data_IF_611627123989
#
_entry.id   IF_611627123989
#
_cell.length_a   1.000
_cell.length_b   1.000
_cell.length_c   1.000
_cell.angle_alpha   90.00
_cell.angle_beta   90.00
_cell.angle_gamma   90.00
#
_symmetry.space_group_name_H-M   'P 1'
#
loop_
_entity.id
_entity.type
_entity.pdbx_description
1 polymer ?
#
# COMPACT_ATOMS: atom_id res chain seq x y z
N UNK A 1 6.08 15.73 24.60
CA UNK A 1 6.59 14.58 24.16
C UNK A 1 6.12 13.91 23.00
N UNK A 2 6.64 13.95 21.82
CA UNK A 2 6.14 13.39 19.79
C UNK A 2 5.65 12.19 19.91
N UNK A 3 4.12 11.91 19.87
CA UNK A 3 3.03 10.86 19.74
C UNK A 3 3.39 10.47 18.55
N UNK A 4 4.80 9.83 17.97
CA UNK A 4 5.13 9.93 16.57
C UNK A 4 5.40 7.88 17.31
N UNK A 5 4.00 7.32 16.31
CA UNK A 5 4.48 6.27 16.58
C UNK A 5 5.45 5.78 16.38
N UNK A 6 6.26 4.44 16.57
CA UNK A 6 7.59 3.52 15.79
C UNK A 6 7.65 2.93 14.20
N UNK A 7 8.30 3.42 13.63
CA UNK A 7 8.46 3.71 12.41
C UNK A 7 8.36 1.61 12.22
N UNK A 8 7.25 1.25 11.03
CA UNK A 8 7.09 0.09 10.88
C UNK A 8 8.64 -0.43 10.17
N UNK A 9 8.57 -2.01 10.55
CA UNK A 9 10.07 -2.42 10.11
C UNK A 9 9.44 -2.47 8.15
N UNK A 10 10.87 -2.21 8.01
CA UNK A 10 10.27 -2.72 6.52
C UNK A 10 10.71 -4.01 5.68
N UNK A 11 9.27 -4.86 5.72
CA UNK A 11 9.45 -6.20 5.34
C UNK A 11 9.40 -6.92 4.10
N UNK A 12 9.28 -5.63 3.40
CA UNK A 12 9.63 -5.45 1.74
C UNK A 12 11.27 -5.77 1.54
N UNK A 13 11.47 -6.85 0.38
CA UNK A 13 13.15 -6.43 -0.21
C UNK A 13 12.78 -5.77 -1.08
N UNK A 14 13.96 -4.80 -1.49
CA UNK A 14 14.20 -3.89 -2.37
C UNK A 14 14.63 -5.02 -3.44
N UNK A 15 13.78 -4.54 -4.73
CA UNK A 15 14.69 -5.12 -6.30
C UNK A 15 14.05 -4.16 -7.02
N UNK A 16 15.36 -4.63 -8.49
CA UNK A 16 15.21 -4.03 -9.64
C UNK A 16 14.66 -4.68 -10.45
N UNK A 17 13.80 -4.12 -11.13
CA UNK A 17 13.34 -5.00 -11.91
C UNK A 17 13.97 -5.69 -13.44
N UNK A 18 14.63 -4.94 -13.67
CA UNK A 18 15.59 -4.85 -15.31
C UNK A 18 17.09 -6.30 -14.36
N UNK A 19 16.98 -6.00 -13.20
CA UNK A 19 18.38 -6.89 -12.80
C UNK A 19 17.79 -8.24 -12.22
N UNK A 20 16.78 -8.13 -11.85
CA UNK A 20 15.88 -9.43 -11.31
C UNK A 20 14.49 -9.58 -11.85
N UNK A 21 14.10 -9.77 -13.41
CA UNK A 21 12.99 -10.11 -14.34
C UNK A 21 12.32 -10.68 -13.67
N UNK A 22 12.75 -12.52 -13.46
CA UNK A 22 12.44 -13.17 -12.49
C UNK A 22 11.34 -13.31 -11.26
N UNK A 23 11.75 -12.21 -10.52
CA UNK A 23 11.58 -11.70 -9.27
C UNK A 23 9.63 -12.25 -9.13
N UNK A 24 9.33 -12.97 -8.09
CA UNK A 24 7.77 -12.91 -8.40
C UNK A 24 7.55 -12.89 -7.14
N UNK A 25 6.62 -11.74 -7.48
CA UNK A 25 5.73 -10.90 -6.42
C UNK A 25 4.52 -11.71 -5.80
N UNK A 26 4.24 -12.80 -6.11
CA UNK A 26 3.74 -14.02 -5.43
C UNK A 26 4.09 -15.18 -4.12
N UNK A 27 5.67 -14.85 -4.19
CA UNK A 27 6.26 -15.44 -3.72
C UNK A 27 7.28 -14.56 -2.00
N UNK A 28 6.89 -13.29 -2.74
CA UNK A 28 7.73 -12.60 -1.98
C UNK A 28 7.24 -11.03 -1.69
N UNK A 29 7.27 -10.33 -0.76
CA UNK A 29 6.89 -8.92 -0.39
C UNK A 29 7.91 -7.97 -1.21
N UNK A 30 7.90 -7.23 -2.18
CA UNK A 30 9.17 -6.81 -3.21
C UNK A 30 8.47 -5.07 -3.30
N UNK A 31 9.52 -4.26 -2.88
CA UNK A 31 9.14 -2.99 -3.20
C UNK A 31 10.53 -2.61 -3.94
N UNK A 32 10.04 -2.05 -5.22
CA UNK A 32 10.23 -1.87 -6.63
C UNK A 32 11.45 -0.49 -6.18
N UNK A 33 12.18 -0.71 -6.04
CA UNK A 33 13.41 0.11 -6.39
C UNK A 33 14.72 0.03 -7.53
N UNK A 34 14.39 0.83 -8.29
CA UNK A 34 15.48 0.57 -9.57
C UNK A 34 17.11 1.07 -9.33
N UNK A 35 17.69 0.10 -9.50
CA UNK A 35 18.94 0.36 -9.32
C UNK A 35 19.72 1.91 -10.47
N UNK A 36 20.95 2.04 -10.10
CA UNK A 36 21.85 3.31 -10.28
C UNK A 36 22.11 3.37 -12.10
N UNK A 37 22.03 1.76 -13.06
CA UNK A 37 21.94 1.40 -14.48
C UNK A 37 21.32 1.29 -14.79
N UNK A 38 19.73 0.94 -13.96
CA UNK A 38 18.49 0.67 -14.49
C UNK A 38 17.15 1.99 -14.39
N UNK A 39 17.55 3.12 -14.14
CA UNK A 39 16.48 3.88 -13.48
C UNK A 39 16.25 4.38 -14.71
N UNK A 40 14.57 4.39 -14.83
CA UNK A 40 14.14 4.58 -16.04
C UNK A 40 14.52 5.91 -16.24
N UNK A 41 14.44 6.42 -17.52
CA UNK A 41 14.01 7.63 -18.26
C UNK A 41 13.07 8.45 -17.40
N UNK A 42 13.39 10.22 -16.92
CA UNK A 42 11.96 10.17 -16.76
C UNK A 42 11.73 11.31 -18.01
N UNK A 43 10.52 12.11 -17.85
CA UNK A 43 9.86 13.01 -18.90
C UNK A 43 9.88 12.10 -20.45
N UNK A 44 9.87 10.67 -20.50
CA UNK A 44 9.59 10.40 -21.81
C UNK A 44 8.11 10.35 -22.47
N UNK A 45 7.96 10.15 -23.94
CA UNK A 45 6.71 10.13 -23.97
C UNK A 45 5.28 9.92 -23.97
N UNK A 46 5.51 8.69 -22.45
CA UNK A 46 4.32 7.99 -21.92
C UNK A 46 4.31 8.86 -20.83
N UNK A 47 5.22 9.67 -20.11
CA UNK A 47 5.14 10.29 -18.95
C UNK A 47 4.56 11.38 -18.97
N UNK A 48 4.77 12.31 -20.57
CA UNK A 48 4.09 13.64 -21.13
C UNK A 48 2.34 12.94 -21.35
N UNK A 49 1.92 11.77 -20.96
CA UNK A 49 0.82 11.61 -21.71
C UNK A 49 -0.41 11.29 -20.55
N UNK A 50 0.42 11.31 -19.26
CA UNK A 50 -0.07 11.41 -17.35
C UNK A 50 -0.04 12.97 -17.63
N UNK A 51 -1.78 13.39 -17.53
CA UNK A 51 -2.47 14.52 -17.25
C UNK A 51 -2.53 13.94 -16.11
N UNK A 52 -1.32 14.84 -14.71
CA UNK A 52 -1.78 14.73 -13.70
C UNK A 52 -2.76 15.77 -13.31
N UNK A 53 -3.89 15.50 -13.16
CA UNK A 53 -5.07 16.65 -12.84
C UNK A 53 -6.00 16.17 -11.29
N UNK A 54 -4.75 14.83 -10.95
CA UNK A 54 -5.11 14.26 -9.45
C UNK A 54 -4.31 15.09 -8.79
N UNK A 55 -4.98 16.12 -8.32
CA UNK A 55 -4.47 16.55 -6.66
C UNK A 55 -4.22 15.64 -5.91
N UNK A 56 -2.91 15.16 -5.86
CA UNK A 56 -2.67 13.56 -4.97
C UNK A 56 -2.87 14.42 -3.13
N UNK A 57 -3.89 15.52 -3.60
CA UNK A 57 -3.95 15.98 -1.86
C UNK A 57 -4.92 14.65 -1.12
N UNK A 58 -4.07 14.08 -0.56
CA UNK A 58 -5.43 12.93 0.29
C UNK A 58 -4.84 11.28 0.09
N UNK A 59 -4.36 10.73 0.85
CA UNK A 59 -4.96 9.21 1.89
C UNK A 59 -6.34 9.61 1.91
N UNK A 60 -7.22 9.57 1.06
CA UNK A 60 -8.94 9.54 1.21
C UNK A 60 -8.97 8.27 1.28
N UNK A 61 -8.40 7.29 2.73
CA UNK A 61 -8.22 6.39 3.06
C UNK A 61 -10.11 5.48 2.35
N UNK A 62 -9.47 4.36 2.67
CA UNK A 62 -10.41 3.40 2.02
C UNK A 62 -11.36 4.05 2.85
N UNK A 63 -12.77 3.82 2.28
CA UNK A 63 -13.98 4.29 3.11
C UNK A 63 -13.70 4.24 4.49
N UNK A 64 -13.70 4.72 5.35
CA UNK A 64 -13.82 4.55 6.57
C UNK A 64 -14.72 4.34 7.55
N UNK A 65 -15.88 4.89 6.96
CA UNK A 65 -16.97 4.76 7.02
C UNK A 65 -17.71 3.39 6.62
N UNK A 66 -17.37 2.76 5.60
CA UNK A 66 -17.73 1.24 5.05
C UNK A 66 -16.79 0.25 5.96
N UNK A 67 -15.59 0.48 5.93
CA UNK A 67 -14.59 -0.30 7.33
C UNK A 67 -15.55 -0.32 8.50
N UNK A 68 -15.49 0.55 8.92
CA UNK A 68 -17.18 1.18 10.50
C UNK A 68 -18.11 -0.46 10.65
N UNK A 69 -18.93 0.28 9.41
CA UNK A 69 -19.79 -0.82 9.08
C UNK A 69 -19.34 -2.23 9.21
N UNK A 70 -18.56 -2.80 8.42
CA UNK A 70 -17.72 -4.22 8.28
C UNK A 70 -17.70 -4.32 9.61
N UNK A 71 -17.13 -3.55 10.80
CA UNK A 71 -16.34 -4.06 11.99
C UNK A 71 -17.62 -4.11 12.64
N UNK A 72 -18.81 -3.56 12.52
CA UNK A 72 -19.85 -3.58 13.17
C UNK A 72 -20.88 -4.95 12.85
N UNK A 73 -20.61 -5.15 11.72
CA UNK A 73 -21.40 -6.99 11.36
C UNK A 73 -20.02 -7.74 12.07
N UNK A 74 -19.30 -8.16 11.58
CA UNK A 74 -18.20 -9.21 11.95
C UNK A 74 -17.69 -9.41 13.29
N UNK A 75 -18.10 -8.26 14.24
CA UNK A 75 -17.77 -8.04 15.54
C UNK A 75 -18.81 -7.98 16.88
N UNK A 76 -19.87 -7.07 15.78
CA UNK A 76 -21.50 -6.71 16.58
C UNK A 76 -21.74 -8.30 17.02
N UNK A 77 -22.63 -9.74 15.61
CA UNK A 77 -22.43 -10.83 15.75
C UNK A 77 -21.60 -11.32 16.99
N UNK A 78 -20.59 -11.59 17.29
CA UNK A 78 -19.58 -11.99 18.45
C UNK A 78 -20.09 -11.71 19.98
N UNK A 79 -20.67 -10.61 19.77
CA UNK A 79 -20.62 -10.11 21.02
C UNK A 79 -22.42 -10.46 21.42
N UNK A 80 -23.38 -10.57 20.20
CA UNK A 80 -24.65 -10.93 20.89
C UNK A 80 -24.37 -12.39 20.90
N UNK A 81 -23.90 -13.34 20.56
CA UNK A 81 -23.12 -14.93 20.92
C UNK A 81 -23.38 -14.51 22.17
N UNK A 82 -21.92 -13.73 22.52
CA UNK A 82 -21.22 -13.91 24.20
C UNK A 82 -22.63 -14.17 24.82
N UNK A 83 -23.61 -13.03 24.57
CA UNK A 83 -24.43 -12.44 26.04
C UNK A 83 -26.07 -13.50 25.34
N UNK A 84 -25.89 -14.26 24.67
CA UNK A 84 -26.58 -15.60 25.26
C UNK A 84 -25.98 -16.71 25.36
N UNK A 85 -25.07 -17.18 26.04
CA UNK A 85 -24.59 -18.17 26.76
C UNK A 85 -24.53 -17.25 28.33
#
# INVERSE_FOLDING_TARGET
MSDIPPETPRIARAYCPACEPDADALLEILEVQWCALHVPLREGVDDARVMSDAMLTGSAEAGGDENRRWCDVIHGESARRARRN
#
